data_IF_191552709669
#
_entry.id   IF_191552709669
#
_cell.length_a   1.000
_cell.length_b   1.000
_cell.length_c   1.000
_cell.angle_alpha   90.00
_cell.angle_beta   90.00
_cell.angle_gamma   90.00
#
_symmetry.space_group_name_H-M   'P 1'
#
loop_
_entity.id
_entity.type
_entity.pdbx_description
1 polymer ?
#
# COMPACT_ATOMS: atom_id res chain seq x y z
N UNK A 1 19.71 -2.59 0.57
CA UNK A 1 19.72 -3.99 0.51
C UNK A 1 18.94 -4.66 -0.40
N UNK A 2 19.42 -5.83 -1.41
CA UNK A 2 18.67 -6.48 -2.33
C UNK A 2 17.45 -7.17 -1.72
N UNK A 3 16.12 -6.69 -1.60
CA UNK A 3 15.06 -8.01 -1.17
C UNK A 3 15.25 -8.82 -2.64
N UNK A 4 14.41 -9.74 -1.40
CA UNK A 4 14.09 -10.94 -2.40
C UNK A 4 12.92 -11.43 -2.69
N UNK A 5 11.97 -11.84 -4.01
CA UNK A 5 10.53 -11.32 -4.75
C UNK A 5 10.17 -12.63 -5.32
N UNK A 6 9.07 -12.63 -5.29
CA UNK A 6 8.53 -13.52 -6.18
C UNK A 6 7.84 -12.78 -7.23
N UNK A 7 7.83 -14.52 -8.50
CA UNK A 7 7.60 -13.53 -9.81
C UNK A 7 5.85 -13.26 -9.58
N UNK A 8 5.42 -11.84 -10.12
CA UNK A 8 4.04 -11.64 -10.67
C UNK A 8 3.06 -12.52 -10.13
N UNK A 9 3.41 -13.23 -11.21
CA UNK A 9 2.95 -14.99 -12.16
C UNK A 9 2.34 -16.21 -10.49
N UNK A 10 3.30 -16.02 -9.93
CA UNK A 10 3.02 -16.87 -8.57
C UNK A 10 2.67 -16.11 -7.92
N UNK A 11 2.16 -14.77 -7.31
CA UNK A 11 1.35 -14.15 -6.74
C UNK A 11 0.14 -14.61 -6.29
N UNK A 12 0.44 -14.70 -5.24
CA UNK A 12 -1.52 -15.53 -5.04
C UNK A 12 -2.52 -14.74 -5.16
N UNK A 13 -2.45 -13.16 -5.10
CA UNK A 13 -3.50 -12.10 -5.89
C UNK A 13 -3.17 -11.41 -6.52
N UNK A 14 -2.62 -12.32 -7.96
CA UNK A 14 -2.19 -11.80 -8.92
C UNK A 14 -3.17 -11.16 -9.83
N UNK A 15 -4.43 -11.93 -9.59
CA UNK A 15 -5.61 -11.45 -10.06
C UNK A 15 -5.59 -10.11 -10.34
N UNK A 16 -5.77 -9.32 -9.39
CA UNK A 16 -5.94 -8.06 -9.27
C UNK A 16 -5.07 -6.69 -10.34
N UNK A 17 -4.10 -7.40 -10.73
CA UNK A 17 -3.47 -6.78 -11.35
C UNK A 17 -3.76 -7.33 -12.86
N UNK A 18 -4.46 -8.49 -13.37
CA UNK A 18 -5.05 -9.21 -14.32
C UNK A 18 -6.49 -8.70 -14.70
N UNK A 19 -7.28 -7.68 -13.66
CA UNK A 19 -8.62 -7.43 -14.20
C UNK A 19 -8.67 -7.14 -15.52
N UNK A 20 -9.61 -7.41 -16.18
CA UNK A 20 -10.11 -6.86 -16.92
C UNK A 20 -10.43 -5.35 -17.42
N UNK A 21 -11.28 -5.23 -16.56
CA UNK A 21 -11.72 -3.73 -16.36
C UNK A 21 -10.68 -2.52 -15.82
N UNK A 22 -9.78 -2.67 -15.12
CA UNK A 22 -8.24 -2.60 -14.85
C UNK A 22 -7.02 -3.14 -15.36
N UNK A 23 -6.95 -2.98 -16.69
CA UNK A 23 -5.89 -3.21 -17.25
C UNK A 23 -4.61 -3.10 -16.59
N UNK A 24 -3.83 -3.54 -16.31
CA UNK A 24 -2.10 -2.91 -15.78
C UNK A 24 -1.20 -3.66 -17.16
N UNK A 25 -0.60 -2.33 -17.26
CA UNK A 25 0.32 -2.10 -18.71
C UNK A 25 1.75 -3.30 -18.19
N UNK A 26 1.80 -3.99 -19.57
CA UNK A 26 3.17 -5.49 -19.16
C UNK A 26 4.44 -4.36 -18.16
N UNK A 27 4.38 -3.20 -18.43
CA UNK A 27 5.56 -1.76 -18.03
C UNK A 27 5.51 -1.93 -16.41
N UNK A 28 4.17 -1.31 -16.06
CA UNK A 28 3.67 -1.35 -14.59
C UNK A 28 3.88 -2.89 -14.15
N UNK A 29 3.40 -3.62 -14.37
CA UNK A 29 3.33 -5.22 -13.97
C UNK A 29 4.97 -5.27 -13.54
N UNK A 30 6.04 -5.13 -14.66
CA UNK A 30 7.24 -4.88 -14.37
C UNK A 30 8.08 -4.40 -12.88
N UNK A 31 7.09 -3.90 -12.76
CA UNK A 31 7.55 -2.60 -11.26
C UNK A 31 6.88 -3.66 -10.20
N UNK A 32 5.70 -4.19 -10.28
CA UNK A 32 4.95 -4.62 -9.08
C UNK A 32 5.44 -5.57 -8.52
N UNK A 33 6.33 -6.07 -7.53
CA UNK A 33 6.88 -6.61 -6.81
C UNK A 33 6.80 -7.44 -5.65
N UNK A 34 6.11 -8.10 -5.71
CA UNK A 34 5.52 -9.25 -4.06
C UNK A 34 6.98 -9.75 -3.80
N UNK A 35 6.89 -9.06 -2.28
CA UNK A 35 8.42 -9.85 -1.88
C UNK A 35 8.03 -11.03 -1.11
N UNK A 36 8.88 -11.84 -1.04
CA UNK A 36 8.99 -13.18 -0.56
C UNK A 36 8.75 -13.30 0.96
N UNK A 37 7.76 -14.07 1.70
CA UNK A 37 7.33 -14.23 2.52
C UNK A 37 8.47 -13.70 3.91
N UNK A 38 9.99 -13.68 4.05
CA UNK A 38 10.51 -13.70 4.68
C UNK A 38 11.05 -12.20 4.70
N UNK A 39 11.08 -11.85 3.50
CA UNK A 39 11.52 -10.29 3.01
C UNK A 39 10.21 -9.53 3.42
N UNK A 40 8.75 -9.31 3.12
CA UNK A 40 7.98 -8.83 3.54
C UNK A 40 7.65 -8.94 5.20
N UNK A 41 8.04 -9.84 5.88
CA UNK A 41 8.40 -9.71 7.24
C UNK A 41 8.99 -9.10 7.70
N UNK A 42 10.39 -8.84 7.25
CA UNK A 42 11.58 -7.91 7.57
C UNK A 42 10.64 -6.73 7.45
N UNK A 43 10.13 -6.00 6.53
CA UNK A 43 9.12 -5.03 6.02
C UNK A 43 8.59 -4.49 6.83
N UNK A 44 7.73 -5.25 7.10
CA UNK A 44 7.00 -5.11 8.35
C UNK A 44 7.47 -4.91 9.89
N UNK A 45 7.95 -5.64 10.15
CA UNK A 45 8.85 -5.77 11.44
C UNK A 45 9.76 -4.44 11.59
N UNK A 46 10.62 -3.53 10.65
CA UNK A 46 11.03 -2.80 10.20
C UNK A 46 10.50 -1.22 10.42
N UNK A 47 9.38 -0.86 9.79
CA UNK A 47 8.57 -0.04 9.65
C UNK A 47 7.49 0.09 9.91
N UNK A 48 6.72 -0.90 10.02
CA UNK A 48 5.06 -0.96 10.56
C UNK A 48 5.14 -1.55 12.20
N UNK A 49 5.13 -3.09 12.41
CA UNK A 49 4.98 -3.31 13.62
C UNK A 49 5.59 -4.90 14.26
N UNK A 50 6.65 -4.87 15.09
CA UNK A 50 6.97 -6.31 15.52
C UNK A 50 6.14 -7.35 16.18
N UNK A 51 5.56 -6.81 16.61
CA UNK A 51 4.23 -7.51 17.20
C UNK A 51 3.42 -7.73 16.80
N UNK A 52 2.53 -6.98 16.22
CA UNK A 52 1.31 -7.06 15.22
C UNK A 52 1.31 -7.64 13.80
N UNK A 53 0.84 -8.41 12.98
CA UNK A 53 0.84 -9.14 11.98
C UNK A 53 -0.23 -8.29 10.59
N UNK A 54 -1.48 -7.79 11.41
CA UNK A 54 -1.90 -7.38 10.54
C UNK A 54 -2.88 -6.13 11.45
N UNK A 55 -3.35 -4.95 10.69
CA UNK A 55 -3.73 -3.84 11.20
C UNK A 55 -4.61 -3.46 12.60
N UNK A 56 -5.71 -4.70 12.22
CA UNK A 56 -6.42 -4.92 13.31
C UNK A 56 -5.74 -5.23 14.67
N UNK A 57 -4.82 -6.02 14.30
CA UNK A 57 -4.10 -6.26 15.68
C UNK A 57 -3.55 -5.33 16.16
N UNK A 58 -3.37 -4.07 15.99
CA UNK A 58 -2.82 -3.54 16.25
C UNK A 58 -2.98 -2.62 17.71
N UNK A 59 -1.72 -2.60 18.18
CA UNK A 59 -2.19 -2.05 20.10
C UNK A 59 -1.27 -1.19 20.78
N UNK A 60 -0.85 -0.30 21.39
CA UNK A 60 -0.53 0.83 22.23
C UNK A 60 1.14 0.80 21.84
N UNK A 61 1.82 -0.40 21.98
CA UNK A 61 3.03 -0.60 20.94
C UNK A 61 3.13 -0.23 19.59
N UNK A 62 1.86 0.07 18.62
CA UNK A 62 1.97 0.35 17.39
C UNK A 62 1.74 1.68 16.64
N UNK A 63 2.80 2.39 15.84
CA UNK A 63 3.04 3.53 15.78
C UNK A 63 1.52 3.88 15.31
N UNK A 64 1.17 3.38 14.55
CA UNK A 64 0.01 3.44 13.61
C UNK A 64 -1.29 3.09 14.22
N UNK A 65 -1.36 2.83 15.84
CA UNK A 65 -2.86 2.69 16.74
C UNK A 65 -2.86 4.13 17.10
N UNK A 66 -1.55 5.00 17.05
CA UNK A 66 -1.99 6.00 17.91
C UNK A 66 -2.52 7.71 17.33
N UNK A 67 -3.76 7.80 17.47
CA UNK A 67 -4.31 8.78 16.71
C UNK A 67 -3.60 9.95 16.32
N UNK A 68 -2.31 10.52 17.07
CA UNK A 68 -1.39 11.41 16.42
C UNK A 68 -0.31 11.00 15.53
N UNK A 69 -0.70 9.33 14.63
CA UNK A 69 -0.09 9.79 14.06
C UNK A 69 -1.05 9.83 12.54
N UNK A 70 -2.15 10.35 12.67
CA UNK A 70 -2.93 10.70 11.85
C UNK A 70 -3.53 12.04 11.44
N UNK A 71 -3.43 12.54 10.18
CA UNK A 71 -3.83 13.69 10.44
C UNK A 71 -4.80 14.63 9.53
N UNK A 72 -5.33 13.70 8.78
CA UNK A 72 -6.13 13.58 7.42
C UNK A 72 -6.90 12.34 7.04
N UNK A 73 -8.34 12.13 7.26
CA UNK A 73 -9.30 11.19 6.98
C UNK A 73 -10.24 11.37 5.57
N UNK A 74 -10.59 10.66 4.20
CA UNK A 74 -11.56 10.58 4.09
C UNK A 74 -11.82 9.70 3.16
N UNK A 75 -12.65 9.37 2.20
CA UNK A 75 -13.39 8.29 1.14
C UNK A 75 -12.45 7.95 0.25
N UNK A 76 -12.06 7.05 -0.31
CA UNK A 76 -11.44 6.19 -1.28
C UNK A 76 -12.77 5.62 -2.06
N UNK A 77 -13.67 5.23 -1.27
CA UNK A 77 -14.48 4.23 -2.23
C UNK A 77 -14.86 4.72 -3.57
N UNK A 78 -15.91 6.11 -2.97
CA UNK A 78 -16.92 7.00 -4.31
C UNK A 78 -15.32 7.37 -5.60
N UNK A 79 -14.63 7.37 -5.31
CA UNK A 79 -13.17 7.53 -6.60
C UNK A 79 -12.82 6.66 -7.04
N UNK A 80 -12.87 5.64 -5.82
CA UNK A 80 -12.85 3.78 -6.74
C UNK A 80 -14.08 3.52 -7.88
N UNK A 81 -15.13 3.68 -7.44
CA UNK A 81 -16.35 3.05 -7.62
C UNK A 81 -16.85 4.37 -9.18
N UNK A 82 -15.61 5.28 -9.30
CA UNK A 82 -15.83 6.67 -10.51
C UNK A 82 -15.41 5.53 -11.92
N UNK A 83 -15.28 6.14 -12.62
CA UNK A 83 -14.76 5.67 -13.93
C UNK A 83 -13.60 6.86 -14.13
N UNK A 84 -13.42 7.64 -13.49
CA UNK A 84 -11.79 8.31 -12.96
C UNK A 84 -10.59 7.78 -12.71
N UNK A 85 -9.55 7.93 -13.23
CA UNK A 85 -8.67 6.66 -12.98
C UNK A 85 -7.88 7.52 -11.72
N UNK A 86 -7.77 8.99 -11.62
CA UNK A 86 -7.43 9.40 -11.19
C UNK A 86 -7.39 9.10 -9.21
N UNK A 87 -6.47 9.46 -9.11
CA UNK A 87 -6.05 8.86 -6.70
C UNK A 87 -7.08 9.90 -6.11
N UNK A 88 -7.39 9.98 -5.60
CA UNK A 88 -8.33 10.65 -4.33
C UNK A 88 -7.50 12.06 -4.34
N UNK A 89 -7.84 13.60 -4.89
CA UNK A 89 -6.94 14.65 -4.88
C UNK A 89 -6.37 14.61 -3.43
N UNK A 90 -6.64 14.63 -2.16
CA UNK A 90 -6.48 14.44 -0.88
C UNK A 90 -5.26 13.74 -0.62
N UNK A 91 -5.40 12.69 -1.36
CA UNK A 91 -4.13 10.97 -0.99
C UNK A 91 -3.47 11.58 -1.75
N UNK A 92 -3.13 12.28 -3.20
CA UNK A 92 -2.47 12.92 -3.92
C UNK A 92 -1.12 14.31 -3.53
N UNK A 93 -2.10 14.73 -2.70
CA UNK A 93 -1.48 15.89 -2.26
C UNK A 93 -0.64 15.83 -1.03
N UNK A 94 -1.24 14.90 -0.16
CA UNK A 94 -0.47 14.53 1.15
C UNK A 94 1.07 13.92 0.57
N UNK A 95 1.49 13.16 -0.96
CA UNK A 95 2.21 12.52 -1.06
C UNK A 95 2.90 13.34 -2.36
N UNK A 96 4.59 13.91 -1.11
CA UNK A 96 5.30 14.47 -2.33
C UNK A 96 6.41 14.37 -2.79
N UNK A 97 6.02 13.03 -3.25
CA UNK A 97 7.31 11.43 -3.53
C UNK A 97 7.50 11.90 -4.87
N UNK A 98 8.87 11.78 -5.23
CA UNK A 98 9.45 11.26 -6.83
C UNK A 98 8.39 10.41 -7.16
N UNK A 99 8.28 10.15 -8.28
CA UNK A 99 7.64 9.01 -9.42
C UNK A 99 8.57 7.54 -9.10
N UNK A 100 9.66 7.86 -9.38
CA UNK A 100 10.65 6.51 -8.63
C UNK A 100 10.42 5.95 -7.62
N UNK A 101 10.00 7.09 -6.72
CA UNK A 101 10.30 6.15 -4.99
C UNK A 101 9.79 5.14 -5.02
N UNK A 102 10.48 4.83 -4.19
CA UNK A 102 9.90 2.50 -3.65
C UNK A 102 9.10 3.27 -2.59
N UNK A 103 7.88 2.59 -2.84
CA UNK A 103 7.13 2.42 -2.19
C UNK A 103 6.58 0.76 -1.81
N UNK A 104 6.02 0.69 -0.61
CA UNK A 104 5.41 -1.00 -0.35
C UNK A 104 4.06 -0.41 0.24
N UNK A 105 3.45 -1.82 -0.73
CA UNK A 105 1.75 -2.12 -0.16
C UNK A 105 1.91 -2.84 0.71
N UNK A 106 1.21 -3.10 1.94
CA UNK A 106 1.18 -3.35 2.40
C UNK A 106 -0.09 -4.01 3.24
N UNK A 107 -0.38 -5.46 3.08
CA UNK A 107 -1.48 -5.68 3.11
C UNK A 107 -1.48 -6.38 4.45
N UNK A 108 -0.54 -7.46 4.89
CA UNK A 108 -0.50 -7.77 6.29
C UNK A 108 1.31 -8.41 6.38
N UNK A 109 1.97 -8.70 7.27
CA UNK A 109 3.49 -8.95 7.51
C UNK A 109 3.75 -9.89 6.65
N UNK A 110 3.08 -11.32 6.26
CA UNK A 110 3.66 -11.68 4.95
C UNK A 110 3.17 -11.29 3.78
N UNK A 111 2.57 -10.78 3.77
CA UNK A 111 1.77 -9.69 2.13
C UNK A 111 2.46 -8.32 1.86
N UNK A 112 3.71 -8.18 1.48
CA UNK A 112 4.19 -7.08 0.97
C UNK A 112 4.54 -6.84 -0.44
N UNK A 113 3.95 -6.01 -1.13
CA UNK A 113 4.43 -5.58 -2.78
C UNK A 113 5.25 -4.36 -2.62
N UNK A 114 6.53 -4.37 -3.33
CA UNK A 114 7.00 -3.35 -3.77
C UNK A 114 6.77 -2.71 -5.13
N UNK A 115 6.48 -1.61 -4.90
CA UNK A 115 6.71 -0.67 -6.05
C UNK A 115 7.30 0.62 -6.40
N UNK A 116 7.06 1.35 -7.66
CA UNK A 116 6.86 2.74 -7.65
C UNK A 116 6.06 3.62 -7.41
N UNK A 117 6.05 4.67 -6.96
CA UNK A 117 5.19 5.67 -6.65
C UNK A 117 4.48 5.65 -7.57
N UNK A 118 5.19 6.03 -9.04
CA UNK A 118 4.24 6.74 -9.92
C UNK A 118 3.25 5.40 -10.42
N UNK A 119 3.40 4.07 -10.32
CA UNK A 119 2.94 2.84 -10.72
C UNK A 119 1.84 2.96 -9.93
N UNK A 120 2.02 2.76 -8.70
CA UNK A 120 1.13 2.63 -7.60
C UNK A 120 -0.38 3.76 -8.26
N UNK A 121 0.01 5.67 -8.38
CA UNK A 121 -0.72 6.12 -8.53
C UNK A 121 -1.17 5.62 -10.15
N UNK A 122 -0.79 5.49 -10.99
CA UNK A 122 -1.35 4.87 -12.07
C UNK A 122 -2.58 3.79 -11.83
N UNK A 123 -2.67 2.78 -10.66
CA UNK A 123 -3.06 1.39 -10.90
C UNK A 123 -3.52 0.89 -9.71
N UNK A 124 -3.63 2.23 -8.73
CA UNK A 124 -4.21 2.98 -6.91
C UNK A 124 -5.30 1.34 -7.35
N UNK A 125 -6.74 1.76 -8.02
CA UNK A 125 -7.49 1.10 -8.15
C UNK A 125 -7.38 -0.43 -8.07
N UNK A 126 -6.34 -1.30 -8.50
CA UNK A 126 -5.98 -2.35 -8.54
C UNK A 126 -5.49 -3.18 -7.08
N UNK A 127 -4.72 -2.36 -6.16
CA UNK A 127 -4.37 -2.56 -5.37
C UNK A 127 -5.33 -2.12 -3.90
N UNK A 128 -6.30 -2.05 -4.29
CA UNK A 128 -7.68 -1.66 -3.29
C UNK A 128 -8.67 -2.39 -3.63
N UNK A 129 -8.42 -3.67 -4.43
CA UNK A 129 -9.54 -4.92 -4.51
C UNK A 129 -9.06 -5.59 -3.21
N UNK A 130 -7.84 -5.54 -2.84
CA UNK A 130 -7.79 -6.29 -1.39
C UNK A 130 -7.77 -5.08 -0.39
N UNK A 131 -8.68 -4.67 0.26
CA UNK A 131 -8.68 -3.44 1.36
C UNK A 131 -8.77 -3.47 2.74
N UNK A 132 -8.33 -4.83 3.23
CA UNK A 132 -8.73 -5.55 4.47
C UNK A 132 -7.65 -4.68 5.28
N UNK A 133 -7.24 -3.29 5.32
CA UNK A 133 -6.24 -2.51 6.15
C UNK A 133 -4.94 -2.38 5.42
N UNK A 134 -5.00 -2.36 4.14
CA UNK A 134 -3.51 -2.09 3.64
C UNK A 134 -2.73 -0.79 4.13
N UNK A 135 -1.47 -1.02 4.43
CA UNK A 135 -0.78 0.42 4.88
C UNK A 135 0.25 0.92 3.20
N UNK A 136 -0.21 1.85 2.96
CA UNK A 136 1.11 2.27 1.86
C UNK A 136 2.44 3.05 2.66
N UNK A 137 3.42 2.73 2.73
CA UNK A 137 4.81 3.71 3.16
C UNK A 137 5.66 3.49 2.23
N UNK A 138 6.73 4.56 2.14
CA UNK A 138 7.98 4.75 1.99
C UNK A 138 9.21 4.69 2.73
N UNK A 139 10.78 3.61 2.16
CA UNK A 139 11.72 3.58 3.16
C UNK A 139 11.62 5.32 3.97
N UNK A 140 11.71 6.10 2.46
CA UNK A 140 13.03 7.07 2.51
C UNK A 140 11.84 8.57 2.97
N UNK A 141 10.84 7.75 3.25
CA UNK A 141 9.57 9.57 3.72
C UNK A 141 8.59 8.88 5.08
N UNK A 142 8.82 10.07 5.61
CA UNK A 142 7.49 9.49 7.12
C UNK A 142 6.15 9.43 6.53
N UNK A 143 5.83 9.45 5.67
CA UNK A 143 4.29 9.97 5.09
C UNK A 143 3.74 8.90 4.97
N UNK A 144 2.58 8.44 5.65
CA UNK A 144 1.58 6.59 5.52
C UNK A 144 0.31 6.82 5.02
N UNK A 145 -0.31 6.16 4.48
CA UNK A 145 -1.35 5.98 4.40
C UNK A 145 -1.70 4.65 5.09
N UNK A 146 -3.20 4.66 5.51
CA UNK A 146 -3.82 3.54 5.88
C UNK A 146 -5.42 3.36 5.33
N UNK A 147 -5.59 2.00 4.56
CA UNK A 147 -6.37 2.18 3.85
C UNK A 147 -7.53 1.47 4.68
N UNK A 148 -9.18 1.82 4.95
CA UNK A 148 -9.52 0.60 6.13
C UNK A 148 -11.06 0.11 4.64
N UNK A 149 -11.61 -0.78 5.50
CA UNK A 149 -12.20 -1.59 4.63
C UNK A 149 -13.97 -0.54 4.36
N UNK A 150 -14.11 -0.45 5.22
CA UNK A 150 -15.44 0.77 5.78
C UNK A 150 -15.49 1.93 4.53
N UNK A 151 -14.51 1.76 3.42
CA UNK A 151 -14.53 3.09 2.55
C UNK A 151 -13.79 3.77 2.66
N UNK A 152 -12.94 4.04 3.85
CA UNK A 152 -12.26 5.25 4.27
C UNK A 152 -10.86 5.29 3.87
N UNK A 153 -9.59 6.33 4.17
CA UNK A 153 -7.97 6.55 4.60
C UNK A 153 -7.89 7.29 5.22
N UNK A 154 -7.23 6.85 6.06
CA UNK A 154 -6.17 7.84 6.93
C UNK A 154 -4.93 7.99 6.44
N UNK A 155 -4.49 9.07 6.27
CA UNK A 155 -3.15 9.93 6.30
C UNK A 155 -2.37 10.14 7.50
N UNK A 156 -0.95 10.05 7.12
CA UNK A 156 -0.28 10.46 8.39
C UNK A 156 1.41 10.35 8.24
N UNK A 157 1.52 10.34 9.70
CA UNK A 157 3.16 10.23 9.57
C UNK A 157 3.58 8.98 10.48
N UNK A 158 4.72 8.05 10.02
CA UNK A 158 5.09 7.16 10.51
C UNK A 158 5.81 7.55 11.46
N UNK A 159 5.82 7.38 12.89
CA UNK A 159 6.31 6.94 14.32
C UNK A 159 8.04 6.72 14.02
#
# INVERSE_FOLDING_TARGET
>A
MAHTYIPLEQYQRKWIFNHKDLPVTDEDKAFIKPLVQKEAMEVWNKWISNRSSSTEQFSKGDWAAKDTAWVEADDWQSAWDSEDPALPEMFAAHFDWADKTPVYFCYEKYQVIETRWDVFVRNWKCFLFFDDGPLLISPKHKQAALIHQDGQYQLGHRG
#
